data_IF_839950476101
#
_entry.id   IF_839950476101
#
_cell.length_a   1.000
_cell.length_b   1.000
_cell.length_c   1.000
_cell.angle_alpha   90.00
_cell.angle_beta   90.00
_cell.angle_gamma   90.00
#
_symmetry.space_group_name_H-M   'P 1'
#
loop_
_entity.id
_entity.type
_entity.pdbx_description
1 polymer ?
#
# COMPACT_ATOMS: atom_id res chain seq x y z
N UNK A 1 25.13 -27.95 -72.60
CA UNK A 1 25.51 -28.93 -72.86
C UNK A 1 26.75 -29.56 -71.83
N UNK A 2 26.82 -30.21 -70.55
CA UNK A 2 27.38 -30.45 -70.16
C UNK A 2 29.03 -31.11 -70.12
N UNK A 3 29.84 -30.45 -69.02
CA UNK A 3 31.36 -30.60 -69.39
C UNK A 3 31.16 -32.25 -68.86
N UNK A 4 32.29 -32.81 -68.97
CA UNK A 4 33.04 -33.74 -68.10
C UNK A 4 34.56 -34.30 -68.63
N UNK A 5 36.01 -34.36 -67.90
CA UNK A 5 36.75 -34.75 -68.14
C UNK A 5 38.05 -33.65 -68.06
N UNK A 6 38.67 -33.56 -67.24
CA UNK A 6 39.36 -34.47 -65.46
C UNK A 6 40.18 -35.21 -66.29
N UNK A 7 41.91 -34.54 -66.50
CA UNK A 7 42.80 -35.62 -66.64
C UNK A 7 43.89 -34.45 -65.37
N UNK A 8 43.93 -34.62 -64.11
CA UNK A 8 44.67 -35.88 -63.30
C UNK A 8 45.80 -35.55 -63.81
N UNK A 9 46.60 -35.54 -62.17
CA UNK A 9 48.27 -35.56 -62.17
C UNK A 9 49.15 -34.81 -62.34
N UNK A 10 49.47 -34.02 -61.54
CA UNK A 10 50.94 -34.48 -60.37
C UNK A 10 52.45 -34.10 -61.07
N UNK A 11 52.84 -33.60 -61.01
CA UNK A 11 53.77 -33.26 -59.36
C UNK A 11 54.54 -32.14 -59.24
N UNK A 12 54.03 -31.52 -58.33
CA UNK A 12 55.59 -31.50 -57.36
C UNK A 12 56.59 -31.40 -57.72
N UNK A 13 57.20 -29.96 -56.96
CA UNK A 13 59.00 -30.21 -56.15
C UNK A 13 59.40 -29.32 -56.27
N UNK A 14 59.98 -28.00 -55.34
CA UNK A 14 60.17 -28.45 -53.68
C UNK A 14 60.92 -26.92 -53.56
N UNK A 15 60.04 -26.27 -52.65
CA UNK A 15 60.92 -26.15 -51.42
C UNK A 15 61.90 -25.53 -51.22
N UNK A 16 62.40 -24.21 -50.64
CA UNK A 16 63.16 -23.92 -49.72
C UNK A 16 62.70 -22.75 -48.81
N UNK A 17 62.63 -22.84 -47.66
CA UNK A 17 62.53 -22.37 -46.42
C UNK A 17 62.65 -20.93 -46.09
N UNK A 18 62.24 -19.84 -45.63
CA UNK A 18 62.26 -19.21 -44.43
C UNK A 18 61.63 -18.91 -43.55
N UNK A 19 62.31 -19.19 -42.32
CA UNK A 19 61.96 -19.00 -40.57
C UNK A 19 61.18 -18.03 -40.56
N UNK A 20 59.76 -17.62 -40.80
CA UNK A 20 59.42 -16.73 -40.31
C UNK A 20 59.30 -16.23 -38.64
N UNK A 21 59.26 -15.23 -38.16
CA UNK A 21 59.52 -15.00 -37.23
C UNK A 21 58.17 -14.88 -36.13
N UNK A 22 58.01 -15.66 -35.21
CA UNK A 22 57.19 -16.71 -34.66
C UNK A 22 56.82 -15.45 -33.45
N UNK A 23 56.53 -14.06 -33.62
CA UNK A 23 55.68 -13.36 -33.52
C UNK A 23 55.57 -11.87 -34.18
N UNK A 24 54.42 -11.36 -34.63
CA UNK A 24 54.33 -10.88 -35.22
C UNK A 24 54.24 -9.23 -34.30
N UNK A 25 54.49 -8.28 -34.48
CA UNK A 25 54.30 -6.69 -34.12
C UNK A 25 52.97 -6.84 -33.42
N UNK A 26 52.09 -7.05 -34.65
CA UNK A 26 50.34 -7.12 -34.23
C UNK A 26 49.85 -8.05 -32.86
N UNK A 27 51.10 -9.27 -32.09
CA UNK A 27 50.89 -10.11 -31.24
C UNK A 27 50.55 -9.48 -29.90
N UNK A 28 52.65 -8.68 -30.42
CA UNK A 28 53.04 -7.47 -28.91
C UNK A 28 51.93 -6.95 -28.73
N UNK A 29 51.56 -6.41 -29.58
CA UNK A 29 50.07 -5.07 -29.16
C UNK A 29 48.75 -5.78 -28.44
N UNK A 30 48.82 -6.67 -29.30
CA UNK A 30 47.73 -7.97 -28.39
C UNK A 30 47.70 -8.44 -26.96
N UNK A 31 49.14 -8.65 -26.97
CA UNK A 31 49.45 -8.52 -25.78
C UNK A 31 49.57 -7.63 -24.62
N UNK A 32 49.95 -6.67 -24.87
CA UNK A 32 49.68 -5.16 -24.05
C UNK A 32 48.09 -5.01 -24.21
N UNK A 33 47.43 -4.99 -24.84
CA UNK A 33 46.12 -4.86 -24.51
C UNK A 33 45.32 -5.90 -23.74
N UNK A 34 45.66 -6.91 -23.98
CA UNK A 34 45.14 -7.81 -22.96
C UNK A 34 45.46 -7.69 -21.75
N UNK A 35 46.68 -7.80 -21.25
CA UNK A 35 47.53 -7.31 -20.21
C UNK A 35 46.73 -6.08 -19.59
N UNK A 36 46.66 -4.98 -20.41
CA UNK A 36 46.44 -3.60 -19.88
C UNK A 36 44.74 -3.89 -19.25
N UNK A 37 43.99 -4.54 -20.16
CA UNK A 37 42.51 -4.85 -19.88
C UNK A 37 42.29 -5.46 -18.57
N UNK A 38 43.64 -7.11 -18.60
CA UNK A 38 43.42 -7.09 -17.44
C UNK A 38 43.82 -6.84 -16.08
N UNK A 39 45.11 -6.27 -15.99
CA UNK A 39 45.28 -4.70 -14.78
C UNK A 39 44.16 -3.60 -14.58
N UNK A 40 43.74 -3.24 -15.66
CA UNK A 40 42.35 -2.55 -15.47
C UNK A 40 41.21 -2.95 -15.04
N UNK A 41 41.02 -4.10 -15.18
CA UNK A 41 40.40 -5.62 -14.74
C UNK A 41 40.53 -5.24 -12.99
N UNK A 42 41.32 -6.19 -13.23
CA UNK A 42 41.83 -6.49 -11.57
C UNK A 42 41.61 -5.28 -10.51
N UNK A 43 42.14 -4.09 -10.86
CA UNK A 43 41.98 -2.61 -10.17
C UNK A 43 40.45 -2.24 -10.15
N UNK A 44 39.85 -2.43 -10.97
CA UNK A 44 38.42 -2.05 -10.86
C UNK A 44 37.40 -3.06 -10.40
N UNK A 45 38.29 -4.56 -10.02
CA UNK A 45 37.30 -5.51 -9.62
C UNK A 45 36.93 -4.89 -7.84
N UNK A 46 37.32 -3.91 -6.65
CA UNK A 46 37.66 -3.26 -5.85
C UNK A 46 36.40 -2.21 -5.43
N UNK A 47 34.91 -3.10 -6.14
CA UNK A 47 34.02 -1.87 -5.92
C UNK A 47 32.59 -3.18 -5.97
N UNK A 48 32.45 -4.13 -5.28
CA UNK A 48 31.42 -4.79 -5.09
C UNK A 48 30.49 -3.80 -3.99
N UNK A 49 29.65 -2.87 -4.51
CA UNK A 49 28.35 -2.49 -3.91
C UNK A 49 27.89 -3.63 -2.78
N UNK A 50 28.14 -3.27 -1.46
CA UNK A 50 26.96 -4.50 -0.82
C UNK A 50 25.58 -3.67 -1.00
N UNK A 51 25.01 -4.48 -1.93
CA UNK A 51 23.77 -4.07 -1.62
C UNK A 51 23.17 -4.29 -0.27
N UNK A 52 22.39 -3.27 0.29
CA UNK A 52 21.70 -3.18 1.24
C UNK A 52 20.99 -4.45 1.86
N UNK A 53 21.20 -5.10 2.84
CA UNK A 53 20.39 -6.22 3.44
C UNK A 53 19.11 -5.10 3.46
N UNK A 54 18.21 -5.56 2.63
CA UNK A 54 16.48 -5.62 2.60
C UNK A 54 16.47 -5.68 4.08
N UNK A 55 15.95 -4.64 5.10
CA UNK A 55 15.16 -4.98 5.65
C UNK A 55 13.85 -6.10 5.70
N UNK A 56 13.54 -6.84 6.41
CA UNK A 56 12.03 -8.12 5.72
C UNK A 56 11.19 -7.12 6.05
N UNK A 57 10.69 -6.58 4.80
CA UNK A 57 9.39 -5.97 4.51
C UNK A 57 8.00 -6.91 5.57
N UNK A 58 8.34 -6.58 6.94
CA UNK A 58 7.62 -7.03 8.00
C UNK A 58 6.15 -6.47 6.93
N UNK A 59 5.35 -7.46 7.00
CA UNK A 59 3.92 -7.57 6.27
C UNK A 59 3.20 -6.37 7.12
N UNK A 60 3.03 -5.02 7.20
CA UNK A 60 2.76 -4.13 8.14
C UNK A 60 1.50 -3.58 6.75
N UNK A 61 0.01 -4.28 7.26
CA UNK A 61 -1.35 -4.48 6.19
C UNK A 61 -1.86 -3.24 7.39
N UNK A 62 -0.90 -2.36 8.08
CA UNK A 62 -0.79 -0.88 8.83
C UNK A 62 -1.31 0.44 7.74
N UNK A 63 -0.33 0.64 6.56
CA UNK A 63 -0.66 1.61 5.46
C UNK A 63 -1.67 2.13 4.93
N UNK A 64 -2.76 2.51 5.61
CA UNK A 64 -4.09 2.84 4.93
C UNK A 64 -4.48 3.71 6.26
N UNK A 65 -4.30 3.25 7.35
CA UNK A 65 -5.00 3.91 8.72
C UNK A 65 -3.77 5.07 8.84
N UNK A 66 -3.57 5.77 8.13
CA UNK A 66 -2.76 6.90 8.70
C UNK A 66 -2.89 8.49 9.57
N UNK A 67 -4.46 8.61 9.22
CA UNK A 67 -4.92 10.13 8.61
C UNK A 67 -6.47 9.55 10.23
N UNK A 68 -6.09 10.28 11.56
CA UNK A 68 -6.70 10.55 12.08
C UNK A 68 -8.38 11.09 12.22
N UNK A 69 -9.27 11.38 12.17
CA UNK A 69 -10.51 11.66 12.04
C UNK A 69 -10.21 12.90 12.51
N UNK A 70 -10.16 13.54 13.61
CA UNK A 70 -10.03 14.47 14.51
C UNK A 70 -9.24 15.41 13.98
N UNK A 71 -7.58 14.86 12.99
CA UNK A 71 -6.94 15.69 12.51
C UNK A 71 -7.33 15.98 11.14
N UNK A 72 -8.48 15.41 10.51
CA UNK A 72 -9.24 15.43 9.37
C UNK A 72 -10.33 16.64 9.52
N UNK A 73 -11.08 16.76 10.32
CA UNK A 73 -11.76 17.39 11.24
C UNK A 73 -11.44 19.03 11.86
N UNK A 74 -10.49 18.96 12.16
CA UNK A 74 -9.75 20.26 12.64
C UNK A 74 -9.34 21.12 11.00
N UNK A 75 -8.55 19.88 10.11
CA UNK A 75 -8.25 20.38 8.67
C UNK A 75 -9.08 21.25 8.26
N UNK A 76 -10.27 20.51 8.32
CA UNK A 76 -11.52 20.62 7.00
C UNK A 76 -12.81 21.89 8.05
N UNK A 77 -12.02 22.27 8.73
CA UNK A 77 -13.34 22.93 10.00
C UNK A 77 -14.89 22.36 9.62
N UNK A 78 -14.05 21.05 10.42
CA UNK A 78 -15.37 20.40 11.02
C UNK A 78 -16.07 20.13 12.40
N UNK A 79 -17.06 20.13 12.59
CA UNK A 79 -17.43 19.93 13.84
C UNK A 79 -18.67 18.71 14.37
N UNK A 80 -19.13 18.51 13.11
CA UNK A 80 -20.15 17.26 13.53
C UNK A 80 -19.25 15.69 12.67
N UNK A 81 -18.77 14.74 13.33
CA UNK A 81 -18.94 13.26 12.62
C UNK A 81 -20.11 12.77 12.54
N UNK A 82 -20.57 11.99 11.59
CA UNK A 82 -21.46 11.00 11.55
C UNK A 82 -20.79 9.71 10.62
N UNK A 83 -20.81 8.65 11.86
CA UNK A 83 -20.61 7.16 11.64
C UNK A 83 -21.93 6.09 10.96
N UNK A 84 -21.13 5.72 9.80
CA UNK A 84 -22.35 4.61 9.68
C UNK A 84 -21.97 2.97 9.56
N UNK A 85 -22.74 2.25 10.35
CA UNK A 85 -22.55 0.80 10.55
C UNK A 85 -24.02 0.33 9.47
N UNK A 86 -23.30 0.11 8.09
CA UNK A 86 -23.91 -0.25 7.27
C UNK A 86 -23.61 -1.69 6.24
N UNK A 87 -24.71 -2.52 5.89
CA UNK A 87 -24.45 -3.62 4.93
C UNK A 87 -24.89 -2.94 3.24
N UNK A 88 -26.21 -2.83 3.64
CA UNK A 88 -27.06 -2.41 2.47
C UNK A 88 -27.42 -1.04 2.00
N UNK A 89 -26.48 0.08 2.77
CA UNK A 89 -26.09 1.49 2.60
C UNK A 89 -27.48 2.43 2.83
N UNK A 90 -28.50 1.64 3.60
CA UNK A 90 -29.36 2.70 4.35
C UNK A 90 -29.11 2.86 5.66
N UNK A 91 -27.95 2.95 6.43
CA UNK A 91 -27.51 3.45 8.15
C UNK A 91 -26.63 4.80 6.93
N UNK A 92 -25.48 4.46 6.00
CA UNK A 92 -25.16 5.53 5.87
C UNK A 92 -25.66 6.80 4.80
N UNK A 93 -26.66 6.20 3.72
CA UNK A 93 -27.47 7.20 3.54
C UNK A 93 -28.75 8.43 4.42
N UNK A 94 -28.57 7.97 5.49
CA UNK A 94 -28.78 8.79 6.68
C UNK A 94 -28.02 9.25 7.35
N UNK A 95 -26.45 8.73 7.78
CA UNK A 95 -25.50 9.48 8.01
C UNK A 95 -25.43 10.78 6.97
N UNK A 96 -25.39 10.44 5.69
CA UNK A 96 -25.14 11.27 4.32
C UNK A 96 -26.03 12.48 4.99
N UNK A 97 -27.07 12.21 4.92
CA UNK A 97 -28.21 13.32 4.99
C UNK A 97 -28.15 13.76 6.30
N UNK A 98 -27.86 13.13 7.81
CA UNK A 98 -27.48 14.23 8.91
C UNK A 98 -26.48 15.00 8.54
N UNK A 99 -24.79 14.84 8.05
CA UNK A 99 -23.80 14.96 8.04
C UNK A 99 -23.88 16.97 6.85
N UNK A 100 -24.79 16.58 6.03
CA UNK A 100 -25.27 17.54 4.64
C UNK A 100 -26.66 19.03 6.02
N UNK A 101 -27.39 18.46 6.80
CA UNK A 101 -28.40 19.03 7.74
C UNK A 101 -27.85 19.99 8.54
N UNK A 102 -26.36 19.32 9.33
CA UNK A 102 -25.40 20.16 9.92
C UNK A 102 -25.48 22.06 9.45
N UNK A 103 -25.11 21.86 8.20
CA UNK A 103 -25.06 23.16 7.32
C UNK A 103 -25.83 23.97 8.04
N UNK A 104 -27.17 23.72 7.58
CA UNK A 104 -28.51 24.04 7.89
C UNK A 104 -28.09 24.75 8.86
N UNK A 105 -27.91 24.38 10.29
CA UNK A 105 -27.87 24.87 11.71
C UNK A 105 -26.77 25.38 12.24
N UNK A 106 -25.61 25.82 10.89
CA UNK A 106 -24.38 26.33 11.02
C UNK A 106 -23.50 25.88 12.05
N UNK A 107 -23.81 24.55 11.52
CA UNK A 107 -22.04 23.66 11.68
C UNK A 107 -21.77 23.32 10.82
N UNK A 108 -20.76 22.25 10.52
CA UNK A 108 -19.68 21.65 9.64
C UNK A 108 -19.82 20.26 9.57
N UNK A 109 -20.36 19.04 9.16
CA UNK A 109 -20.41 17.81 8.99
C UNK A 109 -19.82 17.26 7.94
N UNK A 110 -19.53 15.79 8.48
CA UNK A 110 -19.27 14.65 7.56
C UNK A 110 -19.65 14.05 8.12
N UNK A 111 -19.98 12.59 6.87
CA UNK A 111 -19.90 11.20 7.14
C UNK A 111 -18.80 10.82 6.83
N UNK A 112 -18.37 9.38 7.51
CA UNK A 112 -17.68 8.40 7.43
C UNK A 112 -17.79 7.04 7.62
N UNK A 113 -16.75 5.97 7.42
CA UNK A 113 -16.93 4.75 7.41
C UNK A 113 -16.33 4.61 8.97
N UNK A 114 -16.92 3.63 9.87
CA UNK A 114 -16.07 3.72 11.06
C UNK A 114 -14.89 2.61 10.72
N UNK A 115 -15.12 1.91 9.55
CA UNK A 115 -13.73 0.42 9.30
C UNK A 115 -12.38 1.34 8.90
N UNK A 116 -12.85 2.60 8.36
CA UNK A 116 -11.48 3.69 7.95
C UNK A 116 -10.27 4.37 9.00
N UNK A 117 -11.08 4.55 10.25
CA UNK A 117 -10.65 4.78 11.12
C UNK A 117 -10.47 4.22 12.40
N UNK A 118 -9.37 4.81 13.71
CA UNK A 118 -9.09 4.44 14.59
C UNK A 118 -10.15 5.32 15.59
N UNK A 119 -11.14 4.68 16.05
CA UNK A 119 -11.98 4.93 16.70
C UNK A 119 -11.34 5.29 18.71
N UNK A 120 -10.66 5.10 18.72
CA UNK A 120 -9.39 5.94 19.97
C UNK A 120 -9.17 7.21 20.03
N UNK A 121 -9.38 7.90 18.29
CA UNK A 121 -9.13 8.91 18.66
C UNK A 121 -10.64 9.83 18.82
N UNK A 122 -11.58 9.00 19.56
CA UNK A 122 -12.78 9.41 20.02
C UNK A 122 -12.06 10.49 21.10
N UNK A 123 -11.64 10.14 22.05
CA UNK A 123 -10.61 10.19 23.61
C UNK A 123 -10.06 12.44 23.05
N UNK A 124 -9.88 12.02 21.56
CA UNK A 124 -8.78 13.20 21.16
C UNK A 124 -10.27 14.63 20.50
N UNK A 125 -11.70 13.81 20.35
CA UNK A 125 -12.79 14.87 19.76
C UNK A 125 -13.29 16.36 20.34
N UNK A 126 -13.18 15.95 21.92
CA UNK A 126 -13.28 16.84 22.72
C UNK A 126 -12.23 18.26 22.60
N UNK A 127 -11.00 18.17 22.01
CA UNK A 127 -10.68 19.24 21.02
C UNK A 127 -10.75 20.40 20.10
N UNK A 128 -12.23 19.54 19.39
CA UNK A 128 -12.69 20.72 18.89
C UNK A 128 -13.71 21.36 19.43
N UNK A 129 -13.92 22.49 18.97
CA UNK A 129 -15.22 23.23 19.74
C UNK A 129 -16.61 22.88 19.03
N UNK A 130 -17.25 22.95 19.89
CA UNK A 130 -19.15 22.21 19.77
C UNK A 130 -18.73 20.64 18.99
N UNK A 131 -17.89 19.90 19.27
CA UNK A 131 -17.68 18.81 18.46
C UNK A 131 -19.11 17.93 19.01
N UNK A 132 -19.31 16.92 18.01
CA UNK A 132 -20.51 16.13 18.69
C UNK A 132 -20.09 14.91 16.99
N UNK A 133 -20.12 13.64 17.77
CA UNK A 133 -20.08 12.25 17.03
C UNK A 133 -21.73 11.81 16.51
N UNK A 134 -22.33 11.28 15.84
CA UNK A 134 -23.78 10.52 15.54
C UNK A 134 -23.39 9.46 15.39
N UNK A 135 -23.71 8.25 15.53
CA UNK A 135 -23.54 6.87 15.36
C UNK A 135 -24.73 6.52 14.53
N UNK A 136 -25.00 5.80 12.97
CA UNK A 136 -25.83 5.56 12.46
C UNK A 136 -25.93 3.88 12.51
N UNK A 137 -25.99 2.98 13.31
CA UNK A 137 -25.63 1.38 13.63
C UNK A 137 -27.01 1.01 12.90
N UNK A 138 -26.71 0.14 12.08
CA UNK A 138 -27.60 -1.07 11.72
C UNK A 138 -27.40 -2.33 12.54
N UNK A 139 -28.46 -3.14 12.80
CA UNK A 139 -28.09 -4.65 13.64
C UNK A 139 -27.92 -5.26 12.68
N UNK A 140 -27.69 -6.61 12.66
CA UNK A 140 -27.69 -7.65 11.58
C UNK A 140 -27.61 -8.69 12.60
N UNK A 141 -28.06 -9.73 11.92
CA UNK A 141 -27.41 -11.57 12.17
C UNK A 141 -28.67 -11.26 13.34
N UNK A 142 -27.70 -12.31 14.53
CA UNK A 142 -28.13 -12.46 15.67
C UNK A 142 -28.06 -11.26 16.86
N UNK A 143 -28.16 -9.87 16.46
CA UNK A 143 -27.82 -8.76 17.43
C UNK A 143 -26.45 -8.22 17.20
N UNK A 144 -25.79 -9.05 15.69
CA UNK A 144 -24.51 -8.36 15.48
C UNK A 144 -24.25 -7.32 14.73
N UNK A 145 -23.17 -6.42 14.86
CA UNK A 145 -22.65 -5.27 14.23
C UNK A 145 -23.09 -5.82 12.70
N UNK A 146 -22.76 -4.38 11.89
CA UNK A 146 -22.61 -4.52 10.37
C UNK A 146 -20.97 -4.61 10.26
N UNK A 147 -20.53 -5.85 9.06
CA UNK A 147 -18.97 -5.88 8.92
C UNK A 147 -18.33 -4.97 9.13
N UNK A 148 -18.27 -3.96 8.22
CA UNK A 148 -17.88 -2.22 8.38
C UNK A 148 -17.46 -1.63 10.26
N UNK A 149 -18.66 -1.99 10.91
CA UNK A 149 -18.39 -2.21 12.09
C UNK A 149 -18.17 -2.76 13.60
N UNK A 150 -17.33 -3.67 13.13
CA UNK A 150 -17.08 -4.92 13.81
C UNK A 150 -15.93 -4.53 14.61
N UNK A 151 -15.08 -3.66 14.04
CA UNK A 151 -13.73 -3.34 14.73
C UNK A 151 -13.41 -2.34 15.78
N UNK A 152 -15.26 -1.74 15.44
CA UNK A 152 -15.22 -0.77 16.11
C UNK A 152 -16.37 -1.19 17.40
N UNK A 153 -16.81 -2.29 17.14
CA UNK A 153 -17.71 -2.98 18.25
C UNK A 153 -16.47 -3.90 19.09
N UNK A 154 -15.64 -4.61 19.05
CA UNK A 154 -14.71 -4.81 19.44
C UNK A 154 -13.69 -4.41 20.36
N UNK A 155 -13.55 -2.73 19.95
CA UNK A 155 -13.18 -2.01 20.97
C UNK A 155 -13.52 -1.57 21.68
N UNK A 156 -15.07 -1.63 21.71
CA UNK A 156 -15.79 -1.10 22.75
C UNK A 156 -16.24 -1.98 23.38
N UNK A 157 -15.72 -3.68 23.27
CA UNK A 157 -15.88 -4.18 24.50
C UNK A 157 -14.09 -4.50 25.38
N UNK A 158 -13.26 -4.10 24.57
CA UNK A 158 -12.10 -4.00 25.42
C UNK A 158 -11.50 -3.09 25.75
N UNK A 159 -11.77 -2.16 25.43
CA UNK A 159 -11.13 -0.39 25.49
C UNK A 159 -11.83 -0.33 27.15
N UNK A 160 -10.84 0.53 27.48
CA UNK A 160 -10.57 1.55 28.79
C UNK A 160 -10.30 2.89 28.83
N UNK A 161 -10.80 3.12 27.97
CA UNK A 161 -10.70 4.72 26.83
C UNK A 161 -11.17 6.04 27.67
N UNK A 162 -10.86 6.73 28.35
CA UNK A 162 -11.92 7.52 28.99
C UNK A 162 -12.20 8.43 27.95
N UNK A 163 -13.38 8.47 27.62
CA UNK A 163 -14.19 9.43 26.78
C UNK A 163 -15.05 10.97 27.08
N UNK A 164 -14.72 11.52 28.15
CA UNK A 164 -14.93 12.18 29.39
C UNK A 164 -15.02 13.37 28.33
N UNK A 165 -16.41 13.98 28.41
CA UNK A 165 -16.53 15.53 27.38
C UNK A 165 -16.82 15.24 26.04
N UNK A 166 -16.90 13.81 25.40
CA UNK A 166 -17.40 13.62 24.45
C UNK A 166 -18.95 13.75 23.94
N UNK A 167 -19.57 14.31 23.20
CA UNK A 167 -20.41 14.27 22.81
C UNK A 167 -21.32 13.73 21.83
N UNK A 168 -22.24 12.61 22.21
CA UNK A 168 -22.56 11.89 21.47
C UNK A 168 -24.33 11.73 21.28
N UNK A 169 -24.33 10.98 19.83
CA UNK A 169 -25.99 10.63 19.78
C UNK A 169 -26.01 9.30 18.94
N UNK A 170 -26.92 8.39 19.19
CA UNK A 170 -26.77 7.14 18.15
C UNK A 170 -28.64 7.17 17.33
N UNK A 171 -28.50 6.37 16.36
CA UNK A 171 -29.80 6.39 15.42
C UNK A 171 -29.72 4.81 15.13
N UNK A 172 -30.03 3.99 15.82
CA UNK A 172 -30.33 2.42 15.42
C UNK A 172 -31.14 2.10 14.78
N UNK A 173 -30.97 1.44 13.85
CA UNK A 173 -31.69 0.71 12.30
C UNK A 173 -32.13 -0.42 12.86
N UNK A 174 -32.56 -0.92 12.53
CA UNK A 174 -33.16 -2.26 12.83
C UNK A 174 -34.81 -2.69 12.60
N UNK A 175 -35.31 -4.03 12.64
CA UNK A 175 -36.38 -4.25 12.60
C UNK A 175 -37.00 -5.54 13.49
N UNK A 176 -38.00 -4.70 13.79
CA UNK A 176 -39.33 -5.12 15.40
C UNK A 176 -39.84 -6.73 15.09
N UNK A 177 -39.23 -7.31 14.10
CA UNK A 177 -39.76 -8.79 13.57
C UNK A 177 -38.61 -9.72 14.36
N UNK A 178 -37.24 -9.22 14.33
CA UNK A 178 -36.08 -9.78 14.86
C UNK A 178 -36.27 -10.09 16.28
N UNK A 179 -35.61 -11.01 17.00
CA UNK A 179 -35.78 -11.21 18.55
C UNK A 179 -34.72 -9.85 19.42
N UNK A 180 -33.49 -9.18 18.38
CA UNK A 180 -32.63 -8.51 18.86
C UNK A 180 -32.44 -7.16 18.08
N UNK A 181 -34.28 -6.85 18.33
CA UNK A 181 -34.55 -5.35 17.98
C UNK A 181 -33.39 -4.33 18.25
N UNK A 182 -32.48 -3.68 17.54
CA UNK A 182 -31.73 -3.01 17.67
C UNK A 182 -30.22 -2.71 18.47
N UNK A 183 -29.95 -4.47 19.14
CA UNK A 183 -28.69 -4.37 19.93
C UNK A 183 -27.54 -3.81 19.44
N UNK A 184 -27.19 -3.43 18.47
CA UNK A 184 -26.10 -2.60 17.81
C UNK A 184 -26.48 -1.15 17.91
N UNK A 185 -27.15 -0.62 17.95
CA UNK A 185 -27.38 0.71 17.98
C UNK A 185 -27.89 1.30 19.37
#
# INVERSE_FOLDING_TARGET
MGDSHVDTSSTVSEAVAEEVSLFSMTDMILFSLIVGLLTYWFLFRKKKEEVPEFTKIQTLTSSVRESSFVEKMKKTGRNIIVFYGSQTGTAEEFANRLSKDAHRYGMRGMSADPEEYDLADLSSLPEIDNALVVFCMATYGEGDPTDNAQDFYDWLQETDVDLSGVKFAVFGLGNKTYEHFNAMG
#
